data_IF_208577928967
#
_entry.id   IF_208577928967
#
_cell.length_a   1.000
_cell.length_b   1.000
_cell.length_c   1.000
_cell.angle_alpha   90.00
_cell.angle_beta   90.00
_cell.angle_gamma   90.00
#
_symmetry.space_group_name_H-M   'P 1'
#
loop_
_entity.id
_entity.type
_entity.pdbx_description
1 polymer ?
#
# COMPACT_ATOMS: atom_id res chain seq x y z
N UNK A 1 2.22 10.84 -45.17
CA UNK A 1 1.04 10.54 -45.03
C UNK A 1 0.43 9.69 -44.22
N UNK A 2 0.60 8.49 -44.89
CA UNK A 2 0.96 7.28 -44.22
C UNK A 2 1.70 6.59 -43.29
N UNK A 3 2.74 6.79 -43.03
CA UNK A 3 3.87 6.93 -41.69
C UNK A 3 3.29 7.50 -40.76
N UNK A 4 2.94 8.55 -40.42
CA UNK A 4 2.26 9.57 -39.38
C UNK A 4 1.38 8.71 -38.63
N UNK A 5 0.30 8.26 -39.70
CA UNK A 5 -0.50 7.02 -39.25
C UNK A 5 -0.48 6.18 -38.65
N UNK A 6 0.49 5.51 -38.93
CA UNK A 6 1.28 3.74 -38.58
C UNK A 6 1.68 4.14 -37.46
N UNK A 7 2.51 5.19 -36.87
CA UNK A 7 3.08 5.53 -35.68
C UNK A 7 1.68 6.08 -34.55
N UNK A 8 0.83 6.38 -35.27
CA UNK A 8 -0.29 6.50 -34.36
C UNK A 8 -0.61 5.45 -34.23
N UNK A 9 -1.01 4.81 -35.00
CA UNK A 9 -1.78 3.38 -34.22
C UNK A 9 -0.81 2.16 -33.63
N UNK A 10 0.57 2.17 -33.68
CA UNK A 10 1.33 1.46 -32.94
C UNK A 10 1.33 2.19 -31.21
N UNK A 11 1.00 3.68 -31.55
CA UNK A 11 1.27 4.15 -30.37
C UNK A 11 -0.12 3.77 -29.18
N UNK A 12 -0.89 4.56 -30.10
CA UNK A 12 -2.60 3.86 -29.32
C UNK A 12 -2.57 2.48 -29.06
N UNK A 13 -2.43 1.41 -30.32
CA UNK A 13 -2.10 -0.06 -29.89
C UNK A 13 -1.23 -0.63 -28.55
N UNK A 14 -0.09 0.38 -28.19
CA UNK A 14 0.67 0.31 -27.09
C UNK A 14 0.12 0.47 -26.00
N UNK A 15 -0.79 1.90 -25.94
CA UNK A 15 -1.48 2.13 -25.31
C UNK A 15 -2.04 1.41 -24.47
N UNK A 16 -3.24 1.00 -25.56
CA UNK A 16 -4.25 -0.08 -25.32
C UNK A 16 -3.55 -1.46 -24.66
N UNK A 17 -2.21 -2.24 -24.87
CA UNK A 17 -1.64 -2.92 -24.31
C UNK A 17 -1.27 -2.97 -23.14
N UNK A 18 -0.69 -1.82 -22.48
CA UNK A 18 -0.13 -1.51 -21.45
C UNK A 18 -1.36 -1.11 -20.41
N UNK A 19 -2.42 -0.24 -21.01
CA UNK A 19 -3.86 -0.41 -19.76
C UNK A 19 -4.69 -1.60 -19.74
N UNK A 20 -4.37 -2.55 -20.73
CA UNK A 20 -4.76 -4.16 -20.54
C UNK A 20 -3.86 -4.40 -19.54
N UNK A 21 -2.40 -4.61 -19.58
CA UNK A 21 -1.91 -5.59 -18.33
C UNK A 21 -1.75 -4.92 -17.11
N UNK A 22 -1.86 -3.14 -17.19
CA UNK A 22 -2.23 -2.35 -15.97
C UNK A 22 -3.85 -2.74 -14.91
N UNK A 23 -4.62 -3.28 -15.97
CA UNK A 23 -5.64 -3.04 -15.29
C UNK A 23 -5.73 -4.70 -14.84
N UNK A 24 -5.39 -5.66 -15.10
CA UNK A 24 -4.68 -7.13 -14.46
C UNK A 24 -3.94 -7.11 -13.68
N UNK A 25 -3.25 -6.49 -13.65
CA UNK A 25 -2.49 -6.11 -12.31
C UNK A 25 -3.13 -5.73 -11.10
N UNK A 26 -3.82 -4.44 -11.37
CA UNK A 26 -4.66 -4.12 -10.29
C UNK A 26 -5.77 -5.12 -9.85
N UNK A 27 -6.63 -5.52 -11.11
CA UNK A 27 -7.55 -6.67 -10.32
C UNK A 27 -6.76 -7.91 -9.10
N UNK A 28 -5.60 -8.54 -9.60
CA UNK A 28 -4.61 -9.18 -8.94
C UNK A 28 -4.31 -8.71 -7.48
N UNK A 29 -4.14 -7.52 -7.64
CA UNK A 29 -3.66 -6.40 -6.24
C UNK A 29 -4.88 -6.34 -5.26
N UNK A 30 -6.17 -5.91 -6.11
CA UNK A 30 -7.24 -5.85 -4.86
C UNK A 30 -7.81 -7.37 -4.68
N UNK A 31 -7.56 -8.73 -5.41
CA UNK A 31 -7.65 -9.75 -4.32
C UNK A 31 -6.65 -9.70 -3.87
N UNK A 32 -5.82 -9.96 -3.83
CA UNK A 32 -4.38 -10.22 -2.65
C UNK A 32 -4.83 -9.35 -1.51
N UNK A 33 -5.09 -8.14 -1.51
CA UNK A 33 -5.74 -7.41 -1.22
C UNK A 33 -6.45 -7.51 -0.23
N UNK A 34 -7.70 -8.00 -0.55
CA UNK A 34 -9.48 -8.40 0.33
C UNK A 34 -8.61 -10.09 0.72
N UNK A 35 -7.82 -10.70 0.33
CA UNK A 35 -7.52 -11.75 1.04
C UNK A 35 -6.41 -12.13 1.97
N UNK A 36 -5.86 -10.74 2.07
CA UNK A 36 -4.86 -10.28 3.21
C UNK A 36 -5.68 -9.55 4.31
N UNK A 37 -6.83 -8.71 4.15
CA UNK A 37 -8.11 -8.09 4.92
C UNK A 37 -8.68 -9.04 5.51
N UNK A 38 -8.98 -10.38 4.72
CA UNK A 38 -9.98 -11.54 5.64
C UNK A 38 -8.77 -12.17 6.61
N UNK A 39 -7.85 -12.33 5.85
CA UNK A 39 -6.63 -13.36 7.12
C UNK A 39 -6.48 -12.15 8.43
N UNK A 40 -6.48 -10.94 7.94
CA UNK A 40 -6.24 -9.92 9.30
C UNK A 40 -7.63 -9.62 10.22
N UNK A 41 -8.72 -9.96 9.49
CA UNK A 41 -9.90 -9.91 10.46
C UNK A 41 -9.90 -11.24 10.72
N UNK A 42 -9.29 -12.35 10.71
CA UNK A 42 -9.25 -14.03 11.55
C UNK A 42 -7.75 -14.14 12.70
N UNK A 43 -7.31 -12.45 12.68
CA UNK A 43 -6.60 -12.29 13.34
C UNK A 43 -5.00 -13.42 13.09
N UNK A 44 -5.19 -13.85 11.90
CA UNK A 44 -4.04 -14.31 11.58
C UNK A 44 -2.74 -13.17 10.57
N UNK A 45 -2.20 -12.31 11.58
CA UNK A 45 -1.51 -10.86 11.28
C UNK A 45 -0.19 -11.81 10.64
N UNK A 46 0.44 -12.70 10.92
CA UNK A 46 1.70 -12.89 10.06
C UNK A 46 1.29 -13.72 8.20
N UNK A 47 0.36 -13.71 8.17
CA UNK A 47 -0.41 -14.02 6.96
C UNK A 47 -0.79 -13.26 6.22
N UNK A 48 -1.61 -11.94 6.72
CA UNK A 48 -1.97 -10.72 6.40
C UNK A 48 -0.74 -9.96 5.70
N UNK A 49 0.43 -9.52 6.69
CA UNK A 49 1.29 -9.00 6.26
C UNK A 49 1.78 -9.42 4.78
N UNK A 50 2.20 -10.95 4.56
CA UNK A 50 2.97 -11.37 3.50
C UNK A 50 2.18 -11.35 2.30
N UNK A 51 0.67 -11.23 2.43
CA UNK A 51 -0.69 -10.82 1.45
C UNK A 51 -0.59 -9.42 1.38
N UNK A 52 -0.33 -8.77 2.31
CA UNK A 52 0.03 -7.54 1.91
C UNK A 52 1.16 -6.79 1.08
N UNK A 53 2.24 -7.22 1.67
CA UNK A 53 3.27 -7.44 0.93
C UNK A 53 3.23 -7.78 -0.71
N UNK A 54 2.71 -9.41 -0.98
CA UNK A 54 2.76 -9.57 -2.34
C UNK A 54 2.10 -8.82 -3.27
N UNK A 55 0.65 -7.87 -2.35
CA UNK A 55 0.25 -7.03 -3.27
C UNK A 55 1.01 -5.86 -3.64
N UNK A 56 1.72 -5.48 -2.79
CA UNK A 56 2.69 -4.46 -3.48
C UNK A 56 4.00 -4.47 -4.43
N UNK A 57 3.87 -5.93 -4.68
CA UNK A 57 4.86 -6.72 -5.44
C UNK A 57 4.12 -6.78 -6.92
N UNK A 58 3.07 -6.64 -7.11
CA UNK A 58 2.01 -6.96 -8.18
C UNK A 58 1.50 -5.53 -8.94
N UNK A 59 1.41 -4.78 -8.33
CA UNK A 59 1.42 -3.35 -8.64
C UNK A 59 1.97 -2.29 -7.97
N UNK A 60 3.33 -1.69 -8.28
CA UNK A 60 4.17 -1.04 -8.04
C UNK A 60 3.39 0.48 -8.60
N UNK A 61 2.95 0.47 -9.45
CA UNK A 61 2.70 1.45 -10.34
C UNK A 61 1.75 2.49 -9.89
N UNK A 62 0.50 1.92 -8.87
CA UNK A 62 -0.34 2.98 -8.31
C UNK A 62 -0.29 3.18 -6.94
N UNK A 63 0.49 4.52 -6.98
CA UNK A 63 0.55 5.34 -5.68
C UNK A 63 -0.23 5.28 -4.39
N UNK A 64 -1.34 5.66 -4.96
CA UNK A 64 -2.73 5.47 -4.01
C UNK A 64 -2.78 4.22 -3.67
N UNK A 65 -2.31 2.69 -4.39
CA UNK A 65 -2.63 2.07 -4.06
C UNK A 65 -2.00 1.32 -2.90
N UNK A 66 -0.34 1.52 -2.80
CA UNK A 66 0.67 1.64 -2.10
C UNK A 66 0.75 2.21 -0.84
N UNK A 67 -0.30 3.39 -0.58
CA UNK A 67 -0.46 4.21 0.50
C UNK A 67 -1.38 2.78 1.40
N UNK A 68 -2.44 2.49 0.43
CA UNK A 68 -3.40 1.89 1.42
C UNK A 68 -3.10 0.37 2.01
N UNK A 69 -2.13 -0.39 0.79
CA UNK A 69 -1.51 -1.54 1.63
C UNK A 69 -0.36 -1.14 2.39
N UNK A 70 0.07 -0.12 2.20
CA UNK A 70 1.25 0.00 3.69
C UNK A 70 0.32 0.68 4.78
N UNK A 71 -0.32 0.99 4.54
CA UNK A 71 -1.32 1.43 5.70
C UNK A 71 -2.12 -0.07 6.47
N UNK A 72 -2.56 -0.72 5.66
CA UNK A 72 -2.92 -2.38 6.21
C UNK A 72 -1.66 -2.91 6.72
N UNK A 73 -0.60 -3.41 6.26
CA UNK A 73 0.33 -3.58 6.56
C UNK A 73 0.76 -3.54 7.97
N UNK A 74 0.92 -1.85 8.07
CA UNK A 74 1.11 -1.73 9.71
C UNK A 74 0.51 -1.97 10.60
N UNK A 75 -0.92 -1.72 10.50
CA UNK A 75 -2.15 -2.14 10.93
C UNK A 75 -1.32 -3.86 11.56
N UNK A 76 -1.24 -4.99 10.41
CA UNK A 76 -1.05 -6.43 10.75
C UNK A 76 0.54 -6.29 11.85
N UNK A 77 1.89 -5.26 11.43
CA UNK A 77 2.87 -5.64 12.05
C UNK A 77 2.39 -4.79 13.69
N UNK A 78 1.92 -3.91 13.67
CA UNK A 78 1.46 -3.38 15.37
C UNK A 78 0.70 -4.76 16.09
N UNK A 79 0.04 -5.14 15.23
CA UNK A 79 -0.82 -6.86 16.16
C UNK A 79 0.44 -7.58 16.28
N UNK A 80 1.46 -7.33 15.72
CA UNK A 80 3.17 -8.31 15.41
C UNK A 80 3.79 -8.07 16.67
N UNK A 81 3.54 -6.63 17.37
CA UNK A 81 5.36 -5.93 17.97
C UNK A 81 5.82 -5.55 17.05
N UNK A 82 5.93 -5.51 15.47
CA UNK A 82 6.43 -4.98 14.67
C UNK A 82 6.53 -3.63 15.07
N UNK A 83 6.68 -2.95 15.78
CA UNK A 83 6.63 -1.57 15.57
C UNK A 83 7.38 -0.67 14.88
N UNK A 84 8.67 -0.92 14.92
CA UNK A 84 9.41 0.07 13.95
C UNK A 84 9.47 -0.26 12.57
N UNK A 85 8.79 -1.64 11.86
CA UNK A 85 8.31 -1.50 10.55
C UNK A 85 6.80 -1.01 10.22
N UNK A 86 6.51 -0.83 11.00
CA UNK A 86 5.09 -0.21 11.08
C UNK A 86 4.98 1.40 11.11
N UNK A 87 6.22 2.01 11.96
CA UNK A 87 6.19 3.15 11.82
C UNK A 87 6.86 3.49 9.94
N UNK A 88 7.60 2.54 10.01
CA UNK A 88 8.13 2.87 8.46
C UNK A 88 7.09 2.66 7.40
N UNK A 89 5.85 2.09 7.55
CA UNK A 89 4.71 1.46 6.94
C UNK A 89 3.72 2.79 6.88
N UNK A 90 3.86 3.37 8.19
CA UNK A 90 2.65 5.08 8.22
C UNK A 90 3.65 5.70 7.75
N UNK A 91 4.85 6.03 7.56
CA UNK A 91 5.18 7.14 6.82
C UNK A 91 5.37 6.94 5.30
N UNK A 92 5.38 5.62 4.65
CA UNK A 92 4.89 5.51 3.30
C UNK A 92 3.56 6.36 3.28
N UNK A 93 2.60 5.69 3.91
CA UNK A 93 1.03 6.10 3.82
C UNK A 93 0.54 7.62 3.79
N UNK A 94 1.83 8.41 4.97
CA UNK A 94 1.09 9.52 5.16
C UNK A 94 1.72 10.33 4.12
N UNK A 95 3.22 9.72 3.32
CA UNK A 95 3.32 10.49 2.33
C UNK A 95 2.55 10.70 1.12
N UNK A 96 1.32 10.19 1.25
CA UNK A 96 0.11 9.63 -0.36
C UNK A 96 -1.00 10.31 0.87
N UNK A 97 -1.31 10.01 1.86
CA UNK A 97 -2.48 11.11 2.45
C UNK A 97 -2.11 11.19 3.85
N UNK A 98 -1.83 12.76 3.73
CA UNK A 98 -0.96 13.47 5.11
C UNK A 98 -1.47 13.88 5.96
N UNK A 99 -3.26 13.81 6.38
CA UNK A 99 -3.87 14.33 7.09
C UNK A 99 -4.70 12.93 7.51
N UNK A 100 -4.01 11.78 7.32
CA UNK A 100 -4.52 10.48 7.59
C UNK A 100 -4.69 10.18 9.45
N UNK A 101 -5.70 10.80 9.97
CA UNK A 101 -5.93 10.53 11.18
C UNK A 101 -5.95 9.28 11.85
N UNK A 102 -5.89 8.04 11.56
CA UNK A 102 -5.94 6.40 11.36
C UNK A 102 -4.21 6.41 11.20
N UNK A 103 -3.84 7.10 10.31
CA UNK A 103 -2.06 6.72 10.48
C UNK A 103 -1.15 7.61 11.58
N UNK A 104 -2.09 8.88 11.56
CA UNK A 104 -1.20 9.42 12.59
C UNK A 104 -1.26 9.00 13.95
N UNK A 105 -2.69 8.59 14.13
CA UNK A 105 -2.74 7.39 15.55
C UNK A 105 -2.08 6.10 15.98
N UNK A 106 -1.57 5.79 14.84
CA UNK A 106 -1.07 4.19 14.41
C UNK A 106 0.37 4.47 14.62
N UNK A 107 1.17 5.63 14.17
CA UNK A 107 2.33 5.90 14.45
C UNK A 107 2.62 6.21 15.57
N UNK A 108 1.86 7.31 15.97
CA UNK A 108 1.70 7.76 17.71
C UNK A 108 2.20 6.74 18.90
N UNK A 109 1.02 5.66 18.36
CA UNK A 109 0.56 4.60 19.51
C UNK A 109 2.43 3.66 18.93
N UNK A 110 2.57 3.45 17.98
CA UNK A 110 3.91 3.06 17.78
C UNK A 110 5.49 3.52 18.89
N UNK A 111 4.77 5.12 18.60
CA UNK A 111 6.09 5.73 18.68
C UNK A 111 6.37 5.56 20.46
N UNK A 112 4.90 5.80 20.84
CA UNK A 112 4.46 5.24 22.76
C UNK A 112 5.00 4.23 22.89
N UNK A 113 4.82 3.22 22.51
CA UNK A 113 5.28 1.71 22.91
C UNK A 113 7.10 1.49 22.70
N UNK A 114 7.36 2.09 21.56
CA UNK A 114 9.28 2.79 21.58
C UNK A 114 9.66 3.71 22.41
N UNK A 115 9.06 4.32 23.28
CA UNK A 115 9.11 5.38 24.36
C UNK A 115 9.88 6.88 24.00
N UNK A 116 9.30 6.96 22.57
CA UNK A 116 9.34 7.94 22.12
C UNK A 116 8.40 9.20 22.20
N UNK A 117 8.04 9.67 23.36
CA UNK A 117 7.51 10.53 24.11
C UNK A 117 6.69 11.41 22.78
N UNK A 118 8.17 12.18 22.81
CA UNK A 118 7.79 13.87 21.98
C UNK A 118 7.48 13.17 20.73
N UNK A 119 7.94 12.17 19.94
CA UNK A 119 7.34 11.73 18.69
C UNK A 119 5.88 11.22 18.64
N UNK A 120 5.27 10.53 19.71
CA UNK A 120 3.96 10.13 19.63
C UNK A 120 3.43 11.34 20.03
N UNK A 121 3.26 12.65 20.93
CA UNK A 121 2.99 13.59 20.95
C UNK A 121 3.00 14.28 19.40
N UNK A 122 3.87 14.62 19.07
CA UNK A 122 3.66 15.36 17.67
C UNK A 122 2.84 14.69 16.67
N UNK A 123 2.48 13.40 16.97
CA UNK A 123 1.38 12.63 15.73
C UNK A 123 0.12 12.49 16.56
N UNK A 124 -0.24 12.66 17.89
CA UNK A 124 -1.81 13.36 18.51
C UNK A 124 -2.16 14.79 18.25
#
# INVERSE_FOLDING_TARGET
RAEALLVQVESTAGEHCRASAALASLRQTLVLKADANAEFGNREYERAEKGYTRAMEVDASYEAMKGVLSANRAAARMKLGRHVEAIADCDVALSIDRDSVKLLLRRAACHAVLGSSAKALADY
#
